data_IF_161336938561
#
_entry.id   IF_161336938561
#
_cell.length_a   1.000
_cell.length_b   1.000
_cell.length_c   1.000
_cell.angle_alpha   90.00
_cell.angle_beta   90.00
_cell.angle_gamma   90.00
#
_symmetry.space_group_name_H-M   'P 1'
#
loop_
_entity.id
_entity.type
_entity.pdbx_description
1 polymer ?
#
# COMPACT_ATOMS: atom_id res chain seq x y z
N UNK A 1 -13.14 -3.09 -5.24
CA UNK A 1 -12.03 -1.99 -5.59
C UNK A 1 -11.27 -3.02 -5.69
N UNK A 2 -10.16 -1.66 -6.89
CA UNK A 2 -8.84 -2.15 -7.73
C UNK A 2 -7.95 -3.28 -6.42
N UNK A 3 -8.26 -3.01 -5.48
CA UNK A 3 -7.27 -3.77 -4.35
C UNK A 3 -7.59 -5.38 -4.67
N UNK A 4 -8.84 -5.34 -4.35
CA UNK A 4 -10.00 -6.95 -4.30
C UNK A 4 -9.57 -7.72 -5.72
N UNK A 5 -9.53 -7.15 -6.58
CA UNK A 5 -9.14 -7.90 -8.04
C UNK A 5 -7.36 -8.34 -7.75
N UNK A 6 -6.66 -7.28 -6.48
CA UNK A 6 -4.70 -8.28 -6.36
C UNK A 6 -5.11 -9.47 -5.26
N UNK A 7 -5.04 -10.39 -6.23
CA UNK A 7 -4.92 -12.03 -5.29
C UNK A 7 -4.36 -11.79 -4.19
N UNK A 8 -2.74 -10.80 -3.48
CA UNK A 8 -1.89 -10.85 -2.88
C UNK A 8 -2.51 -9.49 -1.73
N UNK A 9 -2.63 -8.56 -2.12
CA UNK A 9 -3.77 -7.52 -1.13
C UNK A 9 -5.02 -8.50 -0.70
N UNK A 10 -6.04 -9.47 -1.59
CA UNK A 10 -7.14 -10.03 -1.08
C UNK A 10 -6.46 -10.71 -0.32
N UNK A 11 -5.47 -11.86 -0.13
CA UNK A 11 -5.22 -12.82 0.87
C UNK A 11 -4.67 -11.58 1.74
N UNK A 12 -4.67 -11.27 1.93
CA UNK A 12 -3.80 -10.02 3.13
C UNK A 12 -4.81 -9.66 3.86
N UNK A 13 -5.83 -8.97 3.40
CA UNK A 13 -7.24 -8.70 3.67
C UNK A 13 -7.71 -9.83 4.64
N UNK A 14 -7.98 -10.91 3.82
CA UNK A 14 -8.33 -12.28 4.23
C UNK A 14 -7.73 -12.82 5.93
N UNK A 15 -6.41 -12.46 5.69
CA UNK A 15 -5.47 -13.17 6.89
C UNK A 15 -5.05 -12.13 7.96
N UNK A 16 -6.01 -10.58 7.89
CA UNK A 16 -6.45 -10.12 8.37
C UNK A 16 -7.61 -10.40 9.49
N UNK A 17 -8.46 -10.00 8.62
CA UNK A 17 -9.99 -10.65 9.10
C UNK A 17 -10.09 -11.78 9.93
N UNK A 18 -9.50 -12.67 9.87
CA UNK A 18 -9.26 -14.12 10.28
C UNK A 18 -8.53 -14.23 11.47
N UNK A 19 -7.40 -12.87 11.91
CA UNK A 19 -6.15 -12.57 13.17
C UNK A 19 -5.34 -14.15 12.59
N UNK A 20 -5.23 -14.05 11.07
CA UNK A 20 -4.16 -15.16 10.84
C UNK A 20 -2.64 -14.42 10.71
N UNK A 21 -2.32 -13.18 10.65
CA UNK A 21 -1.25 -12.14 10.80
C UNK A 21 0.03 -12.57 11.66
N UNK A 22 0.88 -12.89 11.94
CA UNK A 22 2.03 -12.69 13.17
C UNK A 22 1.71 -11.28 13.98
N UNK A 23 1.92 -11.14 15.29
CA UNK A 23 2.23 -10.04 15.74
C UNK A 23 2.53 -8.85 15.38
N UNK A 24 4.01 -8.87 15.03
CA UNK A 24 4.63 -8.10 14.09
C UNK A 24 4.49 -7.73 12.77
N UNK A 25 3.18 -8.21 11.97
CA UNK A 25 2.82 -7.94 10.88
C UNK A 25 1.51 -7.01 10.93
N UNK A 26 0.80 -7.67 12.20
CA UNK A 26 -0.84 -6.69 12.75
C UNK A 26 -0.11 -5.75 12.49
N UNK A 27 0.62 -4.74 13.08
CA UNK A 27 1.31 -3.59 13.66
C UNK A 27 2.09 -3.19 12.30
N UNK A 28 2.15 -3.71 11.28
CA UNK A 28 2.37 -3.23 9.95
C UNK A 28 1.18 -2.72 8.69
N UNK A 29 -0.29 -3.25 9.11
CA UNK A 29 -1.07 -3.07 8.18
C UNK A 29 -2.53 -2.60 8.49
N UNK A 30 -3.25 -1.99 8.09
CA UNK A 30 -4.49 -1.16 8.55
C UNK A 30 -5.26 -1.73 7.83
N UNK A 31 -6.54 -2.22 7.76
CA UNK A 31 -7.61 -1.65 7.24
C UNK A 31 -8.24 -0.27 7.55
N UNK A 32 -8.52 0.60 6.22
CA UNK A 32 -9.30 2.14 6.34
C UNK A 32 -9.68 2.05 5.56
N UNK A 33 -11.06 2.51 5.85
CA UNK A 33 -12.54 2.70 4.66
C UNK A 33 -12.45 1.18 3.53
N UNK A 34 -12.05 -0.03 3.71
CA UNK A 34 -12.12 -0.53 3.26
C UNK A 34 -10.72 -1.45 2.33
N UNK A 35 -9.55 -0.16 2.39
CA UNK A 35 -8.72 0.12 1.89
C UNK A 35 -7.64 -0.43 2.62
N UNK A 36 -6.76 -1.62 2.20
CA UNK A 36 -5.32 -1.66 2.98
C UNK A 36 -4.10 -1.06 2.60
N UNK A 37 -3.70 -0.80 3.66
CA UNK A 37 -2.97 0.35 4.11
C UNK A 37 -1.82 -0.10 4.82
N UNK A 38 -0.49 0.11 4.70
CA UNK A 38 1.04 -0.12 5.29
C UNK A 38 0.99 0.82 6.45
N UNK A 39 1.08 0.82 7.33
CA UNK A 39 1.45 1.83 8.76
C UNK A 39 2.92 1.52 8.51
N UNK A 40 3.48 2.92 8.24
CA UNK A 40 5.28 3.60 8.46
C UNK A 40 5.10 4.36 9.32
N UNK A 41 6.23 4.27 10.29
CA UNK A 41 6.53 5.62 10.75
C UNK A 41 7.64 6.47 10.23
N UNK A 42 7.86 7.80 10.03
CA UNK A 42 8.60 8.75 9.49
C UNK A 42 9.38 10.00 10.07
N UNK A 43 10.01 9.85 11.20
CA UNK A 43 10.87 10.58 11.94
C UNK A 43 9.35 10.63 13.73
N UNK A 44 9.05 11.33 13.77
CA UNK A 44 8.29 11.47 14.50
C UNK A 44 5.95 11.61 14.28
N UNK A 45 6.18 11.17 13.28
CA UNK A 45 4.91 11.39 12.66
C UNK A 45 4.85 9.47 12.03
N UNK A 46 3.25 8.98 12.12
CA UNK A 46 2.76 7.80 11.56
C UNK A 46 1.91 7.90 10.65
N UNK A 47 2.69 7.50 9.19
CA UNK A 47 1.88 7.30 8.03
C UNK A 47 0.97 5.88 7.83
N UNK A 48 -0.48 6.12 7.33
CA UNK A 48 -1.29 5.21 6.39
C UNK A 48 -0.99 5.35 5.22
N UNK A 49 -0.30 4.57 4.69
CA UNK A 49 -0.06 4.73 2.96
C UNK A 49 -1.06 3.44 2.35
N UNK A 50 -1.80 3.73 1.42
CA UNK A 50 -2.66 2.43 0.62
C UNK A 50 -1.25 2.01 0.03
N UNK A 51 -1.59 0.42 -0.18
CA UNK A 51 -1.15 -0.42 -0.76
C UNK A 51 -1.28 -0.15 -2.22
N UNK A 52 -0.75 0.00 -3.06
CA UNK A 52 -1.31 -0.14 -4.70
C UNK A 52 -1.53 -1.37 -5.53
N UNK A 53 -2.49 -1.69 -5.86
CA UNK A 53 -2.85 -2.88 -6.44
C UNK A 53 -1.53 -3.41 -7.85
N UNK A 54 -1.21 -4.71 -8.12
CA UNK A 54 -0.27 -4.67 -8.72
C UNK A 54 -0.39 -4.15 -10.69
N UNK A 55 -1.48 -4.59 -10.74
CA UNK A 55 -2.06 -3.82 -12.35
C UNK A 55 -1.89 -2.19 -12.59
N UNK A 56 -1.91 -1.32 -11.25
CA UNK A 56 -1.48 -0.16 -11.14
C UNK A 56 -0.57 0.46 -10.77
N UNK A 57 0.54 -0.31 -10.10
CA UNK A 57 1.76 -0.14 -10.39
C UNK A 57 2.71 0.72 -11.54
N UNK A 58 2.52 0.48 -12.58
CA UNK A 58 3.28 1.23 -13.41
C UNK A 58 2.62 2.55 -13.70
N UNK A 59 1.30 2.85 -13.52
CA UNK A 59 0.45 3.77 -13.75
C UNK A 59 0.58 4.56 -12.86
N UNK A 60 1.06 4.72 -11.58
CA UNK A 60 1.25 5.40 -10.83
C UNK A 60 2.45 5.97 -10.23
N UNK A 61 3.57 5.23 -10.81
CA UNK A 61 5.05 5.49 -11.11
C UNK A 61 4.98 6.84 -12.25
N UNK A 62 4.87 6.02 -13.56
CA UNK A 62 4.66 6.72 -14.55
C UNK A 62 3.98 8.06 -14.42
N UNK A 63 2.68 8.30 -13.56
CA UNK A 63 2.16 9.94 -13.77
C UNK A 63 2.77 10.69 -12.78
N UNK A 64 3.53 9.82 -11.69
CA UNK A 64 4.58 10.90 -10.60
C UNK A 64 5.66 11.32 -11.87
N UNK A 65 6.40 10.79 -12.35
CA UNK A 65 7.58 10.82 -13.38
C UNK A 65 7.09 11.75 -14.27
N UNK A 66 6.38 11.54 -15.06
CA UNK A 66 5.45 12.49 -15.97
C UNK A 66 4.24 14.00 -15.18
N UNK A 67 3.90 13.69 -14.07
CA UNK A 67 3.60 15.16 -13.73
C UNK A 67 4.02 15.70 -13.18
N UNK A 68 5.22 15.51 -12.56
CA UNK A 68 5.74 16.55 -11.30
C UNK A 68 7.14 17.51 -12.18
N UNK A 69 7.75 16.38 -13.37
CA UNK A 69 8.98 17.32 -14.04
C UNK A 69 9.87 15.90 -14.27
N UNK A 70 9.58 15.32 -15.30
CA UNK A 70 10.46 13.79 -15.49
C UNK A 70 11.71 13.64 -14.68
N UNK A 71 11.21 13.18 -13.21
CA UNK A 71 12.04 12.78 -12.47
C UNK A 71 12.70 12.20 -12.57
N UNK A 72 14.34 12.11 -11.92
CA UNK A 72 15.19 10.84 -11.73
C UNK A 72 14.75 9.88 -11.42
N UNK A 73 15.16 8.53 -11.36
CA UNK A 73 14.59 7.71 -10.48
C UNK A 73 14.82 7.67 -9.10
N UNK A 74 15.87 8.20 -8.16
CA UNK A 74 15.84 8.82 -7.26
C UNK A 74 14.71 9.33 -6.43
N UNK A 75 14.42 10.37 -7.40
CA UNK A 75 13.70 11.45 -6.84
C UNK A 75 12.27 11.11 -7.22
N UNK A 76 11.78 10.48 -8.17
CA UNK A 76 9.94 9.52 -8.52
C UNK A 76 10.17 8.55 -7.63
#
# INVERSE_FOLDING_TARGET
MAQDQDPEISEIKSKIQNNGLSDQQTNTYELRSGILCRVVQRGYRTRCLPIIPHSHRYTVVHNIHESIMHLGSEKT
#
